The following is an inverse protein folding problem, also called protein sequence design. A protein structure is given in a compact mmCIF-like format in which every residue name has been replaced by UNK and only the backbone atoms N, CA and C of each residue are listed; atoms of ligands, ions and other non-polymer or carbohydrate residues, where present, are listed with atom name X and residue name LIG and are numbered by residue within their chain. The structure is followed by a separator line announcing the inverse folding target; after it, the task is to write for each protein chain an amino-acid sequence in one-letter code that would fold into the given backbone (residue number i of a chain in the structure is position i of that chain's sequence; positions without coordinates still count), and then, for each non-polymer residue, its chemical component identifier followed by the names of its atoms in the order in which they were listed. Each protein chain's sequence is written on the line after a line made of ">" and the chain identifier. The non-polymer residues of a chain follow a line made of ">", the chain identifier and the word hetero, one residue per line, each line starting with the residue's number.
data_IF_740313092617
#
_entry.id   IF_740313092617
#
_cell.length_a   1.000
_cell.length_b   1.000
_cell.length_c   1.000
_cell.angle_alpha   90.00
_cell.angle_beta   90.00
_cell.angle_gamma   90.00
#
_symmetry.space_group_name_H-M   'P 1'
#
loop_
_entity.id
_entity.type
_entity.pdbx_description
1 polymer ?
#
# COMPACT_ATOMS: atom_id res chain seq x y z
N UNK A 1 14.67 5.49 40.25
CA UNK A 1 13.46 4.82 40.52
C UNK A 1 13.52 4.35 38.79
N UNK A 2 13.51 3.21 37.86
CA UNK A 2 13.66 3.08 36.91
C UNK A 2 12.93 2.89 36.27
N UNK A 3 12.22 3.41 35.25
CA UNK A 3 11.17 3.56 34.26
C UNK A 3 10.85 3.18 32.86
N UNK A 4 10.00 1.89 32.69
CA UNK A 4 9.68 0.80 31.69
C UNK A 4 8.92 1.09 30.53
N UNK A 5 9.03 1.24 29.13
CA UNK A 5 8.06 1.99 28.61
C UNK A 5 7.31 0.48 27.60
N UNK A 6 6.74 -0.35 27.89
CA UNK A 6 5.65 -1.35 27.49
C UNK A 6 4.86 -1.11 26.04
N UNK A 7 5.80 -1.47 25.12
CA UNK A 7 5.90 -0.96 23.58
C UNK A 7 4.65 -2.05 23.54
N UNK A 8 3.99 -2.23 22.96
CA UNK A 8 2.83 -3.08 22.57
C UNK A 8 2.00 -2.71 20.95
N UNK A 9 1.80 -3.91 20.04
CA UNK A 9 1.09 -3.49 18.33
C UNK A 9 1.26 -4.91 18.32
N UNK A 10 0.07 -4.97 16.96
CA UNK A 10 -0.06 -6.41 16.36
C UNK A 10 -0.22 -5.63 15.06
N UNK A 11 0.23 -6.15 13.73
CA UNK A 11 0.19 -5.74 12.36
C UNK A 11 -0.93 -5.93 11.74
N UNK A 12 -1.82 -7.21 12.15
CA UNK A 12 -2.87 -7.95 11.39
C UNK A 12 -3.66 -8.39 13.13
N UNK A 13 -4.96 -8.40 12.58
CA UNK A 13 -5.72 -9.45 13.25
C UNK A 13 -7.18 -8.37 13.88
N UNK A 14 -7.85 -9.14 14.78
CA UNK A 14 -8.52 -8.18 15.19
C UNK A 14 -8.32 -8.76 17.32
N UNK A 15 -9.12 -7.12 17.54
CA UNK A 15 -8.49 -7.24 19.35
C UNK A 15 -8.95 -8.26 20.15
N UNK A 16 -9.72 -8.88 20.03
CA UNK A 16 -10.08 -10.23 19.99
C UNK A 16 -9.31 -11.40 20.38
N UNK A 17 -8.33 -11.25 19.08
CA UNK A 17 -7.22 -12.30 18.29
C UNK A 17 -6.04 -11.95 20.48
N UNK A 18 -6.38 -14.32 20.26
CA UNK A 18 -5.42 -14.38 21.75
C UNK A 18 -4.03 -14.12 21.57
N UNK A 19 -3.27 -13.84 20.45
CA UNK A 19 -2.13 -13.58 20.08
C UNK A 19 -1.60 -12.09 21.00
N UNK A 20 -2.47 -11.10 20.98
CA UNK A 20 -2.53 -9.99 21.62
C UNK A 20 -2.51 -9.94 22.41
N UNK A 21 -3.96 -10.69 23.12
CA UNK A 21 -4.24 -10.50 24.89
C UNK A 21 -3.00 -11.16 25.41
N UNK A 22 -2.10 -12.61 24.81
CA UNK A 22 -0.90 -13.03 25.33
C UNK A 22 -0.04 -11.55 25.90
N UNK A 23 0.29 -11.24 24.23
CA UNK A 23 1.50 -10.16 24.18
C UNK A 23 1.34 -9.20 25.33
N UNK A 24 -0.01 -8.82 25.27
CA UNK A 24 -0.16 -7.76 26.62
C UNK A 24 0.17 -8.22 28.02
N UNK A 25 0.14 -9.67 28.01
CA UNK A 25 0.50 -9.87 29.61
C UNK A 25 1.99 -10.11 29.31
N UNK A 26 2.56 -10.84 28.60
CA UNK A 26 3.95 -10.74 28.34
C UNK A 26 4.56 -9.99 28.64
N UNK A 27 4.36 -8.81 27.52
CA UNK A 27 5.44 -7.47 27.55
C UNK A 27 5.05 -6.76 29.15
N UNK A 28 4.18 -6.44 29.84
CA UNK A 28 3.90 -6.10 30.87
C UNK A 28 4.50 -7.06 31.57
N UNK A 29 4.47 -8.34 31.88
CA UNK A 29 5.31 -8.83 33.11
C UNK A 29 6.71 -8.39 32.98
N UNK A 30 7.21 -8.72 31.65
CA UNK A 30 8.54 -8.22 31.47
C UNK A 30 9.39 -6.76 31.81
N UNK A 31 8.11 -5.74 31.76
CA UNK A 31 8.34 -4.82 31.85
C UNK A 31 8.20 -4.15 33.52
N UNK A 32 7.50 -5.03 34.47
CA UNK A 32 7.78 -5.07 35.47
C UNK A 32 8.90 -5.72 36.47
N UNK A 33 8.97 -6.74 35.78
CA UNK A 33 10.34 -7.20 36.42
C UNK A 33 12.00 -6.41 36.27
N UNK A 34 11.54 -5.41 35.01
CA UNK A 34 13.23 -4.56 34.53
C UNK A 34 13.22 -3.06 35.35
N UNK A 35 11.77 -2.74 35.63
CA UNK A 35 11.91 -1.43 36.09
C UNK A 35 10.55 -1.17 37.67
N UNK A 36 10.97 -0.38 38.14
CA UNK A 36 9.95 -0.28 39.52
C UNK A 36 8.48 0.57 38.69
N UNK A 37 8.77 1.52 37.34
CA UNK A 37 7.56 1.72 37.08
C UNK A 37 7.03 1.52 35.64
N UNK A 38 6.16 0.98 35.41
CA UNK A 38 5.76 0.56 33.73
C UNK A 38 4.57 1.72 32.81
N UNK A 39 4.86 2.18 32.06
CA UNK A 39 4.23 3.17 31.60
C UNK A 39 4.15 2.30 29.99
N UNK A 40 2.43 2.08 29.29
CA UNK A 40 2.13 1.45 28.57
C UNK A 40 1.55 2.50 26.94
N UNK A 41 2.48 1.65 26.15
CA UNK A 41 1.96 2.24 24.76
C UNK A 41 1.31 0.97 24.02
N UNK A 42 -0.04 0.82 24.17
CA UNK A 42 -0.65 -0.13 23.88
C UNK A 42 -1.93 0.49 22.63
N UNK A 43 -0.64 -0.03 20.99
CA UNK A 43 -1.43 0.27 19.98
C UNK A 43 -2.33 -0.47 19.06
N UNK A 44 -2.43 -1.89 19.76
CA UNK A 44 -3.52 -2.62 19.45
C UNK A 44 -2.91 -3.01 18.16
N UNK A 45 -4.15 -2.91 16.94
CA UNK A 45 -4.21 -3.46 15.61
C UNK A 45 -3.46 -2.23 15.19
N UNK A 46 -2.43 -1.74 15.10
CA UNK A 46 -2.05 -0.80 14.15
C UNK A 46 -1.23 -0.98 12.86
N UNK A 47 -1.70 -0.86 11.65
CA UNK A 47 -0.99 -0.96 10.53
C UNK A 47 -0.16 0.27 10.29
N UNK A 48 1.28 0.97 10.11
CA UNK A 48 1.62 1.36 9.84
C UNK A 48 2.68 1.92 10.81
N UNK A 49 4.14 1.99 10.33
CA UNK A 49 5.23 2.46 10.91
C UNK A 49 6.09 2.14 9.41
N UNK A 50 6.34 2.74 8.69
CA UNK A 50 6.75 3.12 7.19
C UNK A 50 7.36 4.56 7.08
N UNK A 51 8.72 4.59 6.85
CA UNK A 51 8.93 6.29 6.53
C UNK A 51 8.62 6.20 5.12
N UNK A 52 7.98 5.43 4.69
CA UNK A 52 7.40 5.18 3.12
C UNK A 52 6.02 5.80 3.14
N UNK A 53 5.41 6.34 4.52
CA UNK A 53 3.75 6.39 4.08
C UNK A 53 3.68 7.99 3.40
N UNK A 54 3.60 8.02 2.35
CA UNK A 54 2.62 9.06 1.13
C UNK A 54 3.26 10.24 1.21
N UNK A 55 3.68 10.86 0.56
CA UNK A 55 3.87 12.69 0.01
C UNK A 55 4.17 13.42 1.13
N UNK A 56 5.05 13.73 1.98
CA UNK A 56 5.22 14.46 3.14
C UNK A 56 6.25 14.98 2.58
N UNK A 57 6.89 16.35 2.12
CA UNK A 57 8.33 17.10 2.35
C UNK A 57 9.20 17.17 3.38
N UNK A 58 8.37 16.51 4.17
CA UNK A 58 9.45 16.70 6.06
C UNK A 58 10.38 15.14 5.61
N UNK A 59 10.08 13.96 4.97
CA UNK A 59 10.60 13.22 5.19
C UNK A 59 11.29 12.35 6.25
N UNK A 60 10.31 12.37 7.32
CA UNK A 60 10.22 11.93 8.53
C UNK A 60 8.93 10.76 8.64
N UNK A 61 8.96 9.77 8.95
CA UNK A 61 8.87 9.43 10.72
C UNK A 61 7.44 9.21 10.54
N UNK A 62 6.72 8.10 10.95
CA UNK A 62 5.64 7.66 11.23
C UNK A 62 4.59 8.90 12.26
N UNK A 63 3.29 8.85 11.55
CA UNK A 63 2.46 10.26 11.86
C UNK A 63 1.90 9.93 13.08
N UNK A 64 1.95 9.45 13.77
CA UNK A 64 1.31 8.96 15.14
C UNK A 64 1.82 9.34 15.95
N UNK A 65 0.71 10.56 16.72
CA UNK A 65 1.55 11.31 17.64
C UNK A 65 1.57 11.10 18.84
N UNK A 66 1.38 9.83 19.17
CA UNK A 66 1.79 9.21 20.70
C UNK A 66 3.17 8.25 20.20
N UNK A 67 3.08 7.85 19.77
CA UNK A 67 4.67 7.18 18.91
C UNK A 67 5.48 8.64 18.85
N UNK A 68 5.36 9.59 18.22
CA UNK A 68 6.66 10.54 18.46
C UNK A 68 6.84 10.86 19.93
N UNK A 69 5.78 11.47 20.48
CA UNK A 69 5.94 11.89 21.83
C UNK A 69 6.54 10.47 22.91
N UNK A 70 6.30 9.06 22.69
CA UNK A 70 6.87 8.44 23.23
C UNK A 70 8.74 8.07 22.46
N UNK A 71 8.86 8.15 21.56
CA UNK A 71 10.11 7.98 20.92
C UNK A 71 11.18 9.90 21.42
N UNK A 72 10.47 11.02 21.57
CA UNK A 72 10.86 12.20 21.90
C UNK A 72 11.26 11.88 23.37
N UNK A 73 9.96 11.19 24.56
CA UNK A 73 10.60 11.06 25.73
C UNK A 73 11.68 10.18 26.09
N UNK A 74 12.07 8.96 24.87
CA UNK A 74 13.13 7.78 24.81
C UNK A 74 14.58 8.85 25.26
N UNK A 75 14.05 9.83 24.01
CA UNK A 75 15.30 10.49 23.81
C UNK A 75 15.71 11.69 24.70
N UNK A 76 14.24 12.03 25.51
CA UNK A 76 14.80 12.94 26.88
C UNK A 76 15.42 11.99 28.02
N UNK A 77 15.45 10.45 28.01
CA UNK A 77 15.89 9.50 29.15
C UNK A 77 14.96 10.09 30.26
N UNK A 78 13.24 9.82 29.46
CA UNK A 78 11.89 9.62 30.65
C UNK A 78 12.11 7.83 30.65
N UNK A 79 12.82 7.21 30.05
CA UNK A 79 12.78 5.88 30.45
C UNK A 79 13.98 4.95 30.46
N UNK A 80 14.27 4.42 31.12
CA UNK A 80 15.28 3.07 31.49
C UNK A 80 15.24 2.17 30.75
N UNK A 81 14.22 1.62 30.11
CA UNK A 81 13.88 0.23 29.48
C UNK A 81 12.68 0.60 28.43
N UNK A 82 13.13 0.20 27.03
CA UNK A 82 12.18 -0.26 26.05
C UNK A 82 11.54 -1.44 25.77
N UNK A 83 10.28 -2.11 26.50
CA UNK A 83 9.93 -3.62 26.39
C UNK A 83 9.08 -3.79 24.89
N UNK A 84 9.41 -4.50 24.71
CA UNK A 84 8.62 -5.37 23.30
C UNK A 84 8.63 -6.51 23.20
N UNK A 85 7.54 -6.89 22.41
CA UNK A 85 7.50 -8.46 22.28
C UNK A 85 8.68 -9.33 21.12
N UNK A 86 9.21 -8.24 20.41
CA UNK A 86 10.40 -8.41 19.20
C UNK A 86 10.21 -7.15 18.49
N UNK A 87 11.41 -6.62 17.80
CA UNK A 87 11.47 -5.69 17.39
C UNK A 87 10.18 -5.42 15.78
N UNK A 88 9.72 -6.21 15.33
CA UNK A 88 8.77 -6.59 14.53
C UNK A 88 7.52 -5.85 15.26
N UNK A 89 7.31 -5.18 16.74
CA UNK A 89 6.19 -5.04 17.30
C UNK A 89 6.58 -3.27 17.81
N UNK A 90 7.54 -2.50 17.55
CA UNK A 90 7.94 -1.53 17.79
C UNK A 90 8.17 -0.85 16.30
N UNK A 91 8.64 -1.30 15.51
CA UNK A 91 8.38 -0.71 13.74
C UNK A 91 8.21 -1.83 13.16
N UNK A 92 8.09 -1.80 11.81
CA UNK A 92 8.37 -2.60 10.04
C UNK A 92 8.97 -2.26 9.56
N UNK A 93 10.27 -1.09 9.91
CA UNK A 93 10.76 -0.42 8.53
C UNK A 93 12.37 -0.23 9.41
N UNK A 94 12.94 0.91 8.35
CA UNK A 94 14.05 1.67 9.02
C UNK A 94 13.62 2.46 10.72
N UNK A 95 12.72 2.69 10.23
CA UNK A 95 12.10 3.67 11.88
C UNK A 95 12.39 2.95 13.18
N UNK A 96 13.08 1.70 13.20
CA UNK A 96 13.86 0.92 13.89
C UNK A 96 15.09 1.94 14.33
N UNK A 97 15.89 2.26 13.63
CA UNK A 97 16.98 3.00 13.52
C UNK A 97 17.03 4.56 14.57
N UNK A 98 15.66 4.94 14.27
CA UNK A 98 15.12 6.16 14.88
C UNK A 98 14.75 6.19 16.13
N UNK A 99 14.77 5.29 16.42
CA UNK A 99 13.87 4.49 18.09
C UNK A 99 14.90 4.06 18.78
N UNK A 100 16.14 3.56 18.32
CA UNK A 100 17.14 3.08 18.65
C UNK A 100 18.23 4.02 19.21
N UNK A 101 17.86 4.80 18.32
CA UNK A 101 19.00 6.35 18.31
C UNK A 101 17.94 7.08 19.29
N UNK A 102 16.88 7.31 19.32
CA UNK A 102 16.32 8.11 20.56
C UNK A 102 17.06 7.27 22.00
N UNK A 103 16.35 5.60 21.63
CA UNK A 103 16.93 4.89 23.26
C UNK A 103 18.24 5.36 23.27
N UNK A 104 18.89 4.71 23.13
CA UNK A 104 20.71 5.19 22.59
C UNK A 104 21.03 6.75 23.64
N UNK A 105 20.42 7.76 23.33
CA UNK A 105 20.51 9.12 23.90
C UNK A 105 19.78 9.06 24.98
N UNK A 106 18.96 8.94 25.56
CA UNK A 106 18.40 8.96 26.63
C UNK A 106 18.60 7.67 27.80
N UNK A 107 19.76 7.25 27.36
CA UNK A 107 20.34 6.00 28.07
C UNK A 107 19.53 4.82 28.51
N UNK A 108 18.48 4.65 27.39
CA UNK A 108 17.51 3.37 27.72
C UNK A 108 17.94 2.04 26.99
N UNK A 109 17.65 0.82 27.44
CA UNK A 109 18.14 -0.24 27.03
C UNK A 109 16.71 -1.18 26.34
N UNK A 110 16.76 -1.57 25.40
CA UNK A 110 15.72 -2.38 24.31
C UNK A 110 15.37 -3.58 24.92
N UNK A 111 14.37 -4.42 25.82
CA UNK A 111 14.28 -5.18 26.16
C UNK A 111 13.32 -6.32 25.05
N UNK A 112 13.72 -7.17 25.09
CA UNK A 112 12.81 -8.31 24.34
C UNK A 112 12.15 -9.34 25.16
N UNK A 113 10.54 -10.00 24.81
CA UNK A 113 10.08 -11.16 25.51
C UNK A 113 10.51 -12.32 24.71
N UNK A 114 10.91 -12.58 23.55
CA UNK A 114 11.44 -13.64 22.90
C UNK A 114 12.89 -13.57 22.53
N UNK A 115 13.61 -14.70 22.94
CA UNK A 115 14.69 -15.14 22.07
C UNK A 115 14.89 -14.60 20.70
N UNK A 116 15.44 -13.43 20.83
CA UNK A 116 15.65 -13.38 19.16
C UNK A 116 16.53 -13.87 18.55
N UNK A 117 15.79 -14.59 17.53
CA UNK A 117 16.60 -15.96 17.40
C UNK A 117 17.76 -15.39 16.06
N UNK A 118 19.08 -15.74 15.59
CA UNK A 118 20.06 -15.50 14.80
C UNK A 118 19.15 -15.50 13.92
N UNK A 119 18.50 -16.16 13.18
CA UNK A 119 17.77 -16.52 11.89
C UNK A 119 17.38 -15.04 11.75
N UNK A 120 16.82 -14.26 12.29
CA UNK A 120 15.90 -12.92 11.97
C UNK A 120 16.33 -12.00 10.52
N UNK A 121 18.41 -12.16 10.93
CA UNK A 121 18.53 -11.31 9.87
C UNK A 121 18.38 -11.85 8.79
N UNK A 122 18.55 -13.28 8.24
CA UNK A 122 18.52 -13.86 7.09
C UNK A 122 16.95 -13.79 6.56
N UNK A 123 15.65 -13.55 7.98
CA UNK A 123 14.47 -13.28 7.36
C UNK A 123 14.50 -11.61 7.03
N UNK A 124 14.86 -10.87 7.78
CA UNK A 124 15.20 -9.15 7.09
C UNK A 124 15.81 -8.86 6.44
N UNK A 125 17.11 -9.52 5.41
CA UNK A 125 17.71 -9.27 4.47
C UNK A 125 16.91 -10.17 3.00
N UNK A 126 16.43 -11.32 3.54
CA UNK A 126 15.46 -11.73 2.35
C UNK A 126 13.90 -10.72 2.15
N UNK A 127 13.42 -10.14 2.91
CA UNK A 127 12.41 -8.79 2.79
C UNK A 127 12.78 -7.95 2.25
N UNK A 128 13.67 -7.59 2.81
CA UNK A 128 14.30 -6.20 1.68
C UNK A 128 14.34 -6.54 0.34
N UNK A 129 14.93 -7.56 0.24
CA UNK A 129 15.30 -8.21 -1.51
C UNK A 129 13.78 -8.18 -1.84
N UNK A 130 12.70 -8.91 -0.97
CA UNK A 130 11.45 -8.51 -1.80
C UNK A 130 10.80 -7.78 -2.02
N UNK A 131 11.05 -6.42 -0.96
CA UNK A 131 10.39 -5.45 -0.76
C UNK A 131 11.12 -4.52 -1.89
N UNK A 132 12.80 -4.62 -2.09
CA UNK A 132 13.38 -3.86 -3.19
C UNK A 132 13.10 -4.23 -4.80
N UNK A 133 12.85 -5.52 -4.64
CA UNK A 133 11.82 -6.57 -6.04
C UNK A 133 11.07 -5.84 -6.01
N UNK A 134 10.05 -5.42 -5.43
CA UNK A 134 8.48 -4.86 -5.68
C UNK A 134 8.29 -3.67 -6.19
N UNK A 135 9.35 -2.65 -5.42
CA UNK A 135 9.79 -1.05 -5.57
C UNK A 135 10.18 -1.29 -6.68
N UNK A 136 11.11 -1.82 -7.48
CA UNK A 136 11.69 -1.78 -8.80
C UNK A 136 10.85 -2.11 -9.72
N UNK A 137 10.03 -2.92 -9.80
CA UNK A 137 9.02 -3.73 -10.14
C UNK A 137 7.92 -2.30 -10.89
N UNK A 138 7.29 -1.96 -9.49
CA UNK A 138 6.29 -0.84 -9.70
C UNK A 138 7.10 0.50 -10.07
N UNK A 139 8.53 1.08 -10.06
CA UNK A 139 9.02 1.84 -10.40
C UNK A 139 9.32 1.69 -12.18
N UNK A 140 9.38 0.48 -12.46
CA UNK A 140 9.28 -0.07 -13.80
C UNK A 140 8.10 0.16 -14.63
N UNK A 141 6.96 0.26 -13.93
CA UNK A 141 5.59 -0.02 -13.93
C UNK A 141 5.41 1.22 -14.49
N UNK A 142 5.57 2.53 -13.38
CA UNK A 142 5.33 3.95 -13.78
C UNK A 142 6.15 4.46 -15.22
N UNK A 143 7.05 3.90 -15.17
CA UNK A 143 8.39 4.72 -16.25
C UNK A 143 7.48 4.05 -16.90
N UNK A 144 7.30 3.18 -17.38
CA UNK A 144 6.26 2.39 -18.69
C UNK A 144 5.15 3.00 -19.10
N UNK A 145 4.27 3.24 -17.85
CA UNK A 145 2.98 4.29 -18.10
C UNK A 145 3.42 5.21 -18.54
N UNK A 146 4.51 5.99 -17.93
CA UNK A 146 5.07 7.95 -18.59
C UNK A 146 5.82 8.01 -19.56
N UNK A 147 6.25 6.60 -19.92
CA UNK A 147 6.82 6.37 -21.56
C UNK A 147 5.72 6.42 -22.63
N UNK A 148 4.62 5.41 -22.38
CA UNK A 148 3.43 5.31 -23.25
C UNK A 148 2.86 6.71 -23.60
N UNK A 149 2.52 7.65 -22.07
CA UNK A 149 2.07 8.78 -21.98
C UNK A 149 3.13 9.95 -23.15
N UNK A 150 3.95 10.15 -22.92
CA UNK A 150 4.98 10.65 -23.26
C UNK A 150 4.90 10.57 -25.02
N UNK A 151 5.13 9.29 -25.68
CA UNK A 151 5.02 9.21 -27.20
C UNK A 151 3.52 8.95 -27.35
N UNK A 152 2.61 9.25 -26.56
CA UNK A 152 0.95 9.29 -26.98
C UNK A 152 0.35 8.00 -27.23
N UNK A 153 1.09 7.06 -27.02
CA UNK A 153 0.56 5.54 -26.62
C UNK A 153 -0.88 5.30 -25.72
N UNK A 154 -1.83 4.18 -26.68
CA UNK A 154 -2.85 4.12 -25.82
C UNK A 154 -2.41 3.12 -24.79
N UNK A 155 -2.98 3.30 -23.45
CA UNK A 155 -2.80 2.68 -22.16
C UNK A 155 -3.96 2.36 -21.47
N UNK A 156 -3.73 0.80 -21.12
CA UNK A 156 -4.80 0.21 -20.22
C UNK A 156 -5.28 -0.98 -20.83
N UNK A 157 -6.58 -1.49 -20.15
CA UNK A 157 -7.10 -2.86 -21.10
C UNK A 157 -7.95 -1.83 -21.92
N UNK A 158 -7.86 -2.91 -23.25
CA UNK A 158 -8.66 -2.44 -24.76
C UNK A 158 -9.99 -2.08 -24.03
N UNK A 159 -10.30 -0.71 -24.92
CA UNK A 159 -11.63 -0.56 -24.74
C UNK A 159 -12.67 -1.78 -25.74
N UNK A 160 -14.27 -1.31 -25.48
CA UNK A 160 -15.09 -2.44 -26.04
C UNK A 160 -14.68 -2.41 -27.32
N UNK A 161 -14.75 -3.29 -28.47
CA UNK A 161 -14.94 -3.46 -29.44
C UNK A 161 -13.36 -3.00 -30.48
N UNK A 162 -12.14 -3.18 -29.30
CA UNK A 162 -10.49 -2.47 -29.91
C UNK A 162 -9.94 -3.76 -29.43
N UNK A 163 -8.88 -3.74 -30.00
CA UNK A 163 -7.49 -4.68 -29.29
C UNK A 163 -6.08 -3.83 -29.93
N UNK A 164 -5.23 -4.09 -29.31
CA UNK A 164 -4.07 -3.10 -29.56
C UNK A 164 -3.37 -4.10 -31.02
N UNK A 165 -2.42 -2.77 -31.42
CA UNK A 165 -1.68 -3.11 -32.73
C UNK A 165 -1.23 -3.77 -32.73
N UNK A 166 0.14 -4.14 -33.49
CA UNK A 166 1.15 -5.16 -34.19
C UNK A 166 2.02 -4.78 -32.71
N UNK A 167 2.38 -3.43 -32.45
CA UNK A 167 3.34 -2.76 -31.71
C UNK A 167 2.90 -3.05 -30.62
N UNK A 168 1.44 -3.04 -29.99
CA UNK A 168 1.06 -2.78 -28.67
C UNK A 168 1.09 -1.47 -27.59
N UNK A 169 1.04 -0.63 -29.51
CA UNK A 169 1.15 0.93 -28.92
C UNK A 169 -0.29 1.67 -29.06
N UNK A 170 -0.98 1.04 -29.97
CA UNK A 170 -2.02 2.00 -30.50
C UNK A 170 -3.22 0.95 -30.16
N UNK A 171 -4.67 1.73 -29.46
CA UNK A 171 -5.65 0.88 -29.63
C UNK A 171 -6.13 0.77 -31.23
N UNK A 172 -6.76 -0.48 -31.98
CA UNK A 172 -7.19 -0.02 -32.91
C UNK A 172 -8.77 -1.14 -33.26
N UNK A 173 -9.62 -1.25 -34.67
CA UNK A 173 -10.48 -2.58 -34.26
C UNK A 173 -10.34 -3.65 -33.91
N UNK A 174 -11.23 -3.98 -33.08
CA UNK A 174 -10.92 -5.57 -32.88
C UNK A 174 -12.00 -6.47 -33.55
N UNK A 175 -12.29 -7.70 -33.06
CA UNK A 175 -13.15 -8.68 -33.75
C UNK A 175 -15.05 -8.09 -33.03
N UNK A 176 -15.07 -6.93 -32.28
CA UNK A 176 -16.47 -6.65 -31.92
C UNK A 176 -16.33 -5.08 -32.15
N UNK A 177 -15.83 -4.83 -32.94
CA UNK A 177 -16.03 -3.19 -33.67
C UNK A 177 -17.37 -3.09 -34.17
N UNK A 178 -17.96 -4.28 -35.58
CA UNK A 178 -18.48 -3.78 -35.46
C UNK A 178 -19.85 -3.84 -35.05
N UNK A 179 -19.70 -3.88 -33.75
CA UNK A 179 -20.73 -4.08 -32.58
C UNK A 179 -20.98 -2.68 -32.17
N UNK A 180 -20.18 -1.93 -32.28
CA UNK A 180 -19.52 -0.53 -31.55
C UNK A 180 -20.65 0.33 -33.37
N UNK A 181 -19.80 0.20 -34.36
CA UNK A 181 -20.71 0.82 -35.15
C UNK A 181 -22.28 0.31 -35.43
N UNK A 182 -22.68 -0.63 -35.19
CA UNK A 182 -23.90 -1.33 -35.01
C UNK A 182 -24.37 -0.15 -33.90
N UNK A 183 -23.89 0.10 -32.37
CA UNK A 183 -24.44 1.20 -31.53
C UNK A 183 -24.43 2.60 -32.03
N UNK A 184 -23.73 2.75 -32.45
CA UNK A 184 -23.79 4.23 -33.47
C UNK A 184 -25.19 4.53 -34.60
N UNK A 185 -25.01 3.22 -34.99
CA UNK A 185 -25.90 3.44 -36.36
C UNK A 185 -27.79 3.52 -35.42
N UNK A 186 -27.90 2.67 -34.31
CA UNK A 186 -29.30 2.58 -33.44
C UNK A 186 -29.46 4.08 -33.01
N UNK A 187 -28.25 4.31 -32.03
CA UNK A 187 -28.43 5.32 -31.26
C UNK A 187 -28.71 6.99 -32.74
N UNK A 188 -28.28 7.06 -33.56
CA UNK A 188 -28.62 8.07 -35.00
C UNK A 188 -30.00 7.62 -35.46
N UNK A 189 -30.39 6.43 -35.31
CA UNK A 189 -32.13 5.79 -35.81
C UNK A 189 -33.18 6.74 -34.54
N UNK A 190 -32.47 7.00 -33.00
CA UNK A 190 -33.12 7.76 -32.17
C UNK A 190 -33.14 6.86 -31.07
N UNK A 191 -33.08 5.09 -31.09
CA UNK A 191 -33.26 4.18 -30.44
C UNK A 191 -32.48 4.47 -28.62
N UNK A 192 -33.19 4.41 -27.78
CA UNK A 192 -33.04 4.38 -26.10
C UNK A 192 -31.68 3.61 -26.31
N UNK A 193 -30.88 4.07 -25.73
CA UNK A 193 -29.72 2.82 -24.61
C UNK A 193 -29.89 1.59 -24.39
N UNK A 194 -31.11 1.76 -23.32
CA UNK A 194 -31.92 0.40 -23.18
C UNK A 194 -32.18 -0.81 -24.22
N UNK A 195 -32.96 0.11 -25.83
CA UNK A 195 -33.27 -0.86 -26.90
C UNK A 195 -32.03 -1.16 -27.54
N UNK A 196 -30.95 -0.24 -27.97
CA UNK A 196 -29.59 -0.03 -28.56
C UNK A 196 -29.14 -1.67 -27.69
N UNK A 197 -28.88 -1.66 -26.32
CA UNK A 197 -28.62 -2.92 -25.61
C UNK A 197 -29.08 -4.26 -25.54
N UNK A 198 -30.48 -4.22 -25.50
CA UNK A 198 -31.06 -5.36 -26.14
C UNK A 198 -31.05 -5.80 -27.45
N UNK A 199 -31.04 -4.98 -28.72
CA UNK A 199 -30.20 -4.98 -29.70
C UNK A 199 -29.06 -5.84 -29.85
N UNK A 200 -28.14 -4.97 -29.30
CA UNK A 200 -26.59 -5.73 -29.73
C UNK A 200 -25.77 -6.91 -28.53
N UNK A 201 -26.91 -7.18 -28.08
CA UNK A 201 -26.55 -8.21 -26.86
C UNK A 201 -25.46 -7.81 -25.84
N UNK A 202 -25.15 -6.56 -25.81
CA UNK A 202 -23.92 -5.96 -24.89
C UNK A 202 -24.95 -5.24 -23.27
N UNK A 203 -24.12 -4.91 -22.29
CA UNK A 203 -24.59 -3.99 -21.42
C UNK A 203 -24.76 -3.05 -21.28
N UNK A 204 -26.15 -2.19 -20.96
CA UNK A 204 -26.31 -0.64 -21.37
C UNK A 204 -25.30 0.14 -21.31
N UNK A 205 -24.42 -0.46 -19.64
CA UNK A 205 -23.08 0.51 -19.79
C UNK A 205 -21.91 0.40 -20.36
N UNK A 206 -22.23 -0.44 -21.31
CA UNK A 206 -20.90 -0.97 -22.55
C UNK A 206 -21.35 0.44 -23.01
N UNK A 207 -23.24 -0.07 -23.79
CA UNK A 207 -23.89 1.21 -25.05
C UNK A 207 -23.47 2.76 -24.52
N UNK A 208 -23.59 2.65 -23.30
CA UNK A 208 -23.37 3.97 -22.41
C UNK A 208 -21.84 4.88 -22.96
N UNK A 209 -21.18 3.66 -22.25
CA UNK A 209 -19.63 4.23 -22.58
C UNK A 209 -18.71 4.45 -23.81
N UNK A 210 -19.89 3.64 -24.87
CA UNK A 210 -19.38 3.53 -26.35
C UNK A 210 -19.75 4.37 -26.69
N UNK A 211 -21.24 5.69 -26.08
CA UNK A 211 -21.01 6.57 -26.88
C UNK A 211 -20.79 7.78 -26.28
N UNK A 212 -20.34 7.68 -25.07
CA UNK A 212 -19.38 8.92 -24.27
C UNK A 212 -18.29 9.21 -25.04
N UNK A 213 -17.80 7.82 -25.58
CA UNK A 213 -16.64 7.97 -26.63
C UNK A 213 -16.17 8.34 -28.13
N UNK A 214 -18.11 8.63 -28.70
CA UNK A 214 -17.54 8.37 -30.16
C UNK A 214 -16.96 9.17 -30.88
N UNK A 215 -16.62 10.36 -30.42
CA UNK A 215 -15.15 10.89 -31.47
C UNK A 215 -14.14 9.87 -31.05
N UNK A 216 -13.79 9.40 -30.42
CA UNK A 216 -12.26 8.44 -30.39
C UNK A 216 -12.24 7.31 -30.75
N UNK A 217 -13.50 6.29 -31.00
CA UNK A 217 -13.51 5.56 -31.63
C UNK A 217 -13.93 5.86 -33.47
N UNK A 218 -14.37 6.62 -33.53
CA UNK A 218 -14.67 7.49 -35.39
C UNK A 218 -13.06 7.84 -35.94
N UNK A 219 -12.13 8.25 -35.12
CA UNK A 219 -11.06 8.55 -35.11
C UNK A 219 -10.17 7.56 -35.98
N UNK A 220 -10.22 6.29 -34.72
CA UNK A 220 -9.53 5.26 -34.62
C UNK A 220 -10.31 4.27 -36.06
N UNK A 221 -11.36 3.93 -36.19
CA UNK A 221 -11.80 3.42 -37.31
C UNK A 221 -11.81 4.27 -38.90
N UNK A 222 -11.16 5.30 -38.72
CA UNK A 222 -10.37 5.70 -39.92
C UNK A 222 -9.00 4.66 -40.47
N UNK A 223 -8.14 4.78 -39.19
CA UNK A 223 -6.72 4.44 -38.77
C UNK A 223 -6.34 2.95 -39.45
N UNK A 224 -7.89 2.02 -39.83
CA UNK A 224 -7.63 0.76 -40.28
C UNK A 224 -8.27 0.87 -41.99
N UNK A 225 -8.22 2.06 -42.62
CA UNK A 225 -9.04 2.28 -43.84
C UNK A 225 -8.07 2.53 -44.75
N UNK A 226 -6.35 3.12 -43.73
CA UNK A 226 -5.52 3.64 -44.87
C UNK A 226 -3.81 2.25 -45.16
#
# INVERSE_FOLDING_TARGET
>A
MSKALAWIRKSKGDESDIGLKEQRELVRTLANDVADEVEVLDLGIHTGFSTMTRDDPAGLLDQNESVQERVNELQAGQYSHLVALDDRRICRDEYFSVIQYAATQGDAEIVYVGDVNEDDLTFDLKRRIERDTKEEEIEKSQRAIERRKEHGYDHGRPRFGMTYDADGHYQVPGEDFDTVLEIFQLDNAGDSRREIADAVGVPTSTVQNVLDRREWYAERGKMTNT
#
